data_IF_268735413024
#
_entry.id   IF_268735413024
#
_cell.length_a   1.000
_cell.length_b   1.000
_cell.length_c   1.000
_cell.angle_alpha   90.00
_cell.angle_beta   90.00
_cell.angle_gamma   90.00
#
_symmetry.space_group_name_H-M   'P 1'
#
loop_
_entity.id
_entity.type
_entity.pdbx_description
1 polymer ?
#
# COMPACT_ATOMS: atom_id res chain seq x y z
N UNK A 1 -11.22 12.77 -14.04
CA UNK A 1 -9.42 12.66 -13.79
C UNK A 1 -9.21 13.28 -12.25
N UNK A 2 -9.02 14.23 -12.42
CA UNK A 2 -9.20 15.08 -10.67
C UNK A 2 -10.03 14.60 -9.48
N UNK A 3 -11.33 14.84 -9.97
CA UNK A 3 -12.34 13.90 -8.55
C UNK A 3 -11.95 12.38 -8.40
N UNK A 4 -11.48 11.29 -9.34
CA UNK A 4 -11.15 10.32 -8.93
C UNK A 4 -9.82 10.31 -8.10
N UNK A 5 -8.91 10.95 -8.53
CA UNK A 5 -7.74 11.13 -7.70
C UNK A 5 -7.60 11.65 -6.21
N UNK A 6 -8.91 12.69 -6.52
CA UNK A 6 -9.04 12.88 -4.65
C UNK A 6 -9.71 11.91 -4.08
N UNK A 7 -10.83 11.21 -4.78
CA UNK A 7 -11.47 10.20 -3.83
C UNK A 7 -10.42 8.99 -3.48
N UNK A 8 -9.71 8.41 -4.36
CA UNK A 8 -8.48 7.87 -3.76
C UNK A 8 -7.73 8.04 -2.95
N UNK A 9 -7.31 9.53 -2.85
CA UNK A 9 -6.43 9.82 -2.10
C UNK A 9 -7.38 9.76 -0.43
N UNK A 10 -8.35 10.23 -0.27
CA UNK A 10 -9.49 9.93 0.78
C UNK A 10 -9.44 8.29 1.24
N UNK A 11 -9.71 7.73 0.01
CA UNK A 11 -9.45 6.13 0.49
C UNK A 11 -8.05 5.70 1.19
N UNK A 12 -6.90 6.22 0.61
CA UNK A 12 -5.88 5.98 1.39
C UNK A 12 -5.54 6.60 2.53
N UNK A 13 -6.37 7.89 2.72
CA UNK A 13 -6.09 8.41 4.26
C UNK A 13 -6.69 7.47 5.25
N UNK A 14 -8.16 7.08 5.04
CA UNK A 14 -8.91 5.95 5.81
C UNK A 14 -8.27 4.73 6.00
N UNK A 15 -7.69 3.87 5.01
CA UNK A 15 -6.60 3.30 5.39
C UNK A 15 -5.09 3.64 6.25
N UNK A 16 -4.80 4.95 6.22
CA UNK A 16 -4.05 5.38 7.09
C UNK A 16 -4.18 5.48 8.56
N UNK A 17 -5.67 6.04 8.87
CA UNK A 17 -6.18 5.87 10.30
C UNK A 17 -6.05 4.54 10.57
N UNK A 18 -6.99 3.66 9.80
CA UNK A 18 -7.22 2.53 10.39
C UNK A 18 -5.79 1.91 11.16
N UNK A 19 -4.72 1.89 10.30
CA UNK A 19 -3.38 1.78 10.85
C UNK A 19 -3.07 2.13 11.50
N UNK A 20 -2.75 3.16 11.97
CA UNK A 20 -2.59 4.16 12.99
C UNK A 20 -3.50 3.58 14.59
N UNK A 21 -4.65 3.48 14.09
CA UNK A 21 -5.66 3.23 15.05
C UNK A 21 -5.07 1.42 15.56
N UNK A 22 -4.70 0.59 15.09
CA UNK A 22 -4.19 -0.93 15.15
C UNK A 22 -2.85 -0.74 16.19
N UNK A 23 -2.23 0.12 15.54
CA UNK A 23 -0.90 0.98 15.77
C UNK A 23 -1.03 1.27 17.50
N UNK A 24 -2.19 2.05 17.86
CA UNK A 24 -2.49 3.16 19.15
C UNK A 24 -3.22 1.82 20.06
N UNK A 25 -3.85 1.36 19.35
CA UNK A 25 -4.31 -0.72 20.12
C UNK A 25 -3.55 -1.05 20.79
N UNK A 26 -2.57 -1.57 19.91
CA UNK A 26 -1.31 -2.45 20.23
C UNK A 26 -0.45 -2.09 21.55
N UNK A 27 -0.35 -0.90 21.49
CA UNK A 27 0.33 0.09 22.77
C UNK A 27 -0.54 0.23 24.15
N UNK A 28 -1.68 0.37 23.92
CA UNK A 28 -2.67 0.18 24.50
C UNK A 28 -2.66 -1.14 25.52
N UNK A 29 -2.60 -1.88 24.61
CA UNK A 29 -3.04 -3.58 25.08
C UNK A 29 -2.15 -4.83 24.64
N UNK A 30 -0.60 -3.90 24.91
CA UNK A 30 0.34 -4.98 25.22
C UNK A 30 0.71 -5.79 26.85
N UNK A 31 -0.13 -5.24 27.46
CA UNK A 31 -0.16 -5.92 28.81
C UNK A 31 -1.63 -7.30 28.52
N UNK A 32 -2.08 -7.25 27.42
CA UNK A 32 -2.95 -8.37 27.57
C UNK A 32 -2.36 -9.29 25.92
N UNK A 33 -1.64 -10.39 26.47
CA UNK A 33 -1.15 -11.45 25.73
C UNK A 33 -2.06 -12.35 24.17
N UNK A 34 -2.79 -11.71 23.97
CA UNK A 34 -3.64 -12.81 22.85
C UNK A 34 -3.33 -12.55 21.58
N UNK A 35 -2.75 -11.54 20.84
CA UNK A 35 -2.44 -11.30 19.85
C UNK A 35 -1.41 -11.55 18.86
N UNK A 36 -0.33 -12.40 19.01
CA UNK A 36 1.19 -12.58 19.22
C UNK A 36 1.24 -13.15 17.18
N UNK A 37 0.46 -13.24 16.80
CA UNK A 37 0.66 -14.16 15.63
C UNK A 37 0.98 -13.17 14.44
N UNK A 38 0.21 -11.84 14.13
CA UNK A 38 0.27 -11.13 13.08
C UNK A 38 1.14 -9.88 12.92
N UNK A 39 1.45 -9.65 13.62
CA UNK A 39 2.67 -8.30 14.25
C UNK A 39 3.92 -8.39 13.84
N UNK A 40 4.44 -7.44 13.06
CA UNK A 40 5.85 -7.66 12.86
C UNK A 40 7.04 -7.10 14.49
N UNK A 41 7.82 -8.30 14.52
CA UNK A 41 8.71 -8.29 15.71
C UNK A 41 9.09 -6.91 16.07
N UNK A 42 8.89 -6.05 15.04
CA UNK A 42 9.66 -4.20 15.47
C UNK A 42 8.10 -3.78 15.71
N UNK A 43 6.81 -4.33 16.15
CA UNK A 43 6.01 -3.28 17.02
C UNK A 43 5.13 -2.64 15.91
N UNK A 44 5.36 -2.30 14.18
CA UNK A 44 4.66 -1.05 13.69
C UNK A 44 3.81 -2.19 12.76
N UNK A 45 2.63 -1.66 12.24
CA UNK A 45 2.21 -2.50 11.52
C UNK A 45 2.76 -2.05 9.86
N UNK A 46 2.73 -3.17 8.58
CA UNK A 46 3.54 -3.14 7.78
C UNK A 46 1.86 -3.74 6.77
N UNK A 47 2.35 -2.96 5.66
CA UNK A 47 1.49 -2.75 4.77
C UNK A 47 1.23 -4.48 4.10
N UNK A 48 1.70 -5.07 3.57
CA UNK A 48 1.71 -6.52 3.60
C UNK A 48 1.21 -7.10 4.80
N UNK A 49 1.14 -6.80 6.42
CA UNK A 49 0.69 -7.03 6.94
C UNK A 49 -1.14 -6.90 7.32
N UNK A 50 -1.43 -5.32 6.52
CA UNK A 50 -2.39 -4.52 6.38
C UNK A 50 -3.40 -5.18 5.49
N UNK A 51 -2.48 -5.56 4.19
CA UNK A 51 -3.19 -6.69 3.17
C UNK A 51 -3.29 -7.95 3.35
N UNK A 52 -2.60 -8.84 4.06
CA UNK A 52 -3.29 -10.35 4.59
C UNK A 52 -4.54 -10.13 5.52
N UNK A 53 -4.71 -8.66 6.33
CA UNK A 53 -5.75 -8.58 7.15
C UNK A 53 -7.24 -8.71 6.69
N UNK A 54 -7.02 -7.69 5.66
CA UNK A 54 -8.22 -7.42 4.56
C UNK A 54 -8.65 -8.67 3.60
N UNK A 55 -7.50 -9.52 2.93
CA UNK A 55 -7.36 -10.54 1.79
C UNK A 55 -5.81 -11.01 1.72
N UNK A 56 -6.15 -12.49 2.94
CA UNK A 56 -4.99 -13.38 2.68
C UNK A 56 -4.80 -13.93 1.54
N UNK A 57 -5.86 -14.23 0.95
CA UNK A 57 -5.87 -15.16 -0.65
C UNK A 57 -5.76 -14.31 -1.73
N UNK A 58 -6.29 -12.85 -1.70
CA UNK A 58 -5.52 -11.58 -2.31
C UNK A 58 -3.99 -11.52 -2.87
N UNK A 59 -3.42 -11.75 -1.13
CA UNK A 59 -1.89 -11.34 -1.71
C UNK A 59 -1.25 -12.83 -2.31
N UNK A 60 -1.98 -14.02 -1.54
CA UNK A 60 -1.35 -15.06 -2.73
C UNK A 60 -1.43 -14.77 -3.92
N UNK A 61 -2.47 -14.44 -4.61
CA UNK A 61 -3.00 -14.98 -5.97
C UNK A 61 -2.19 -14.09 -6.65
N UNK A 62 -2.12 -12.85 -5.84
CA UNK A 62 -0.89 -11.50 -6.59
C UNK A 62 0.59 -11.62 -6.31
N UNK A 63 0.57 -12.95 -5.66
CA UNK A 63 2.03 -13.15 -5.64
C UNK A 63 2.47 -14.11 -6.77
N UNK A 64 1.39 -14.64 -6.85
CA UNK A 64 1.16 -16.32 -7.82
C UNK A 64 1.41 -15.49 -9.69
N UNK A 65 0.72 -14.62 -9.64
CA UNK A 65 0.43 -13.95 -10.81
C UNK A 65 1.95 -13.33 -10.86
N UNK A 66 1.71 -12.15 -10.24
CA UNK A 66 3.39 -11.37 -10.69
C UNK A 66 4.56 -12.09 -11.06
N UNK A 67 4.46 -13.38 -9.83
CA UNK A 67 5.92 -14.02 -10.35
C UNK A 67 6.09 -14.54 -11.12
N UNK A 68 4.89 -15.57 -11.47
CA UNK A 68 4.99 -16.05 -12.93
C UNK A 68 4.30 -15.53 -14.43
N UNK A 69 3.84 -14.28 -14.42
CA UNK A 69 3.55 -13.72 -15.45
C UNK A 69 3.96 -12.31 -16.38
N UNK A 70 4.47 -11.65 -14.73
CA UNK A 70 4.73 -10.16 -14.88
C UNK A 70 6.45 -10.23 -14.41
N UNK A 71 7.04 -11.75 -13.56
CA UNK A 71 8.26 -11.04 -13.59
C UNK A 71 8.72 -11.43 -14.77
N UNK A 72 9.81 -10.42 -15.60
CA UNK A 72 11.03 -11.07 -17.02
C UNK A 72 11.68 -12.00 -16.16
N UNK A 73 11.88 -12.30 -15.19
CA UNK A 73 12.87 -13.65 -15.01
C UNK A 73 12.31 -14.84 -15.23
N UNK A 74 10.96 -14.83 -14.91
CA UNK A 74 10.24 -16.29 -14.99
C UNK A 74 9.96 -16.31 -16.61
N UNK A 75 9.26 -15.23 -17.69
CA UNK A 75 9.21 -15.32 -18.85
C UNK A 75 10.32 -15.64 -19.66
N UNK A 76 11.56 -15.04 -19.32
CA UNK A 76 12.53 -15.30 -20.42
C UNK A 76 13.70 -16.41 -19.64
N UNK A 77 13.47 -17.66 -19.75
CA UNK A 77 14.43 -19.23 -19.33
C UNK A 77 15.89 -18.49 -19.69
N UNK A 78 16.29 -17.78 -20.48
CA UNK A 78 17.78 -17.34 -21.04
C UNK A 78 18.34 -16.50 -19.45
N UNK A 79 17.74 -15.91 -19.10
CA UNK A 79 18.41 -14.77 -17.74
C UNK A 79 18.62 -15.43 -16.34
N UNK A 80 18.41 -16.90 -16.62
CA UNK A 80 18.83 -17.78 -15.01
C UNK A 80 18.45 -17.27 -13.85
N UNK A 81 17.84 -16.24 -13.80
CA UNK A 81 17.61 -15.73 -12.69
C UNK A 81 15.72 -16.24 -11.50
N UNK A 82 16.27 -16.07 -10.46
CA UNK A 82 15.32 -16.14 -9.57
C UNK A 82 14.44 -14.97 -9.33
N UNK A 83 13.26 -14.67 -10.18
CA UNK A 83 12.30 -14.04 -9.75
C UNK A 83 13.24 -12.49 -9.16
N UNK A 84 12.96 -11.88 -10.54
CA UNK A 84 13.06 -10.29 -9.84
C UNK A 84 12.06 -9.09 -9.04
N UNK A 85 11.18 -9.15 -9.59
CA UNK A 85 9.79 -8.19 -9.79
C UNK A 85 9.29 -8.55 -7.99
N UNK A 86 8.98 -9.77 -8.09
CA UNK A 86 8.43 -10.03 -6.38
C UNK A 86 9.37 -9.97 -5.02
N UNK A 87 10.30 -10.59 -5.21
CA UNK A 87 11.81 -10.58 -4.66
C UNK A 87 13.00 -10.32 -5.33
N UNK A 88 13.64 -8.69 -4.67
CA UNK A 88 13.38 -8.16 -3.22
C UNK A 88 12.89 -6.90 -3.43
N UNK A 89 11.95 -6.30 -4.63
CA UNK A 89 10.91 -5.08 -4.93
C UNK A 89 9.58 -5.03 -4.20
N UNK A 90 9.08 -5.86 -4.54
CA UNK A 90 7.10 -6.07 -3.98
C UNK A 90 7.38 -6.36 -2.42
N UNK A 91 8.27 -7.64 -2.09
CA UNK A 91 8.59 -7.64 -0.88
C UNK A 91 9.26 -6.16 -0.11
N UNK A 92 9.84 -5.93 -0.26
CA UNK A 92 10.65 -4.61 0.33
C UNK A 92 9.56 -3.62 0.31
N UNK A 93 8.62 -3.31 -0.35
CA UNK A 93 7.64 -2.48 -0.04
C UNK A 93 6.53 -2.57 0.56
N UNK A 94 6.53 -3.94 0.90
CA UNK A 94 5.24 -4.45 1.66
C UNK A 94 6.24 -4.57 3.11
N UNK A 95 7.13 -4.90 3.50
CA UNK A 95 7.68 -4.31 4.95
C UNK A 95 8.00 -3.63 5.63
N UNK A 96 7.57 -1.85 4.50
CA UNK A 96 7.56 -0.85 5.06
C UNK A 96 6.02 -0.81 5.90
N UNK A 97 6.59 0.48 6.71
CA UNK A 97 5.56 0.97 7.70
C UNK A 97 4.04 1.16 7.19
N UNK A 98 2.86 0.72 7.36
CA UNK A 98 1.75 1.52 6.68
C UNK A 98 1.43 2.64 7.14
N UNK A 99 1.76 3.18 8.17
CA UNK A 99 0.97 4.57 8.96
C UNK A 99 1.99 6.01 7.94
N UNK A 100 3.09 5.72 8.10
CA UNK A 100 4.02 7.09 7.68
C UNK A 100 4.03 6.86 5.66
N UNK A 101 3.45 5.22 4.85
CA UNK A 101 3.67 5.40 3.49
C UNK A 101 2.33 5.74 2.98
N UNK A 102 1.53 5.07 3.66
CA UNK A 102 -0.06 5.68 3.12
C UNK A 102 -0.58 6.58 3.85
N UNK A 103 -0.27 7.61 4.39
CA UNK A 103 -0.10 9.11 4.64
C UNK A 103 0.75 9.96 3.89
N UNK A 104 1.56 9.60 3.36
CA UNK A 104 2.73 10.46 1.97
C UNK A 104 1.99 10.32 1.17
N UNK A 105 1.92 9.01 0.61
CA UNK A 105 0.64 8.48 -0.51
C UNK A 105 -0.44 9.42 -1.09
N UNK A 106 -1.34 9.56 0.95
CA UNK A 106 -2.70 9.99 0.35
C UNK A 106 -2.44 11.60 0.19
N UNK A 107 -1.88 12.35 0.74
CA UNK A 107 -1.11 13.09 0.69
C UNK A 107 -0.49 13.87 -0.76
N UNK A 108 -0.04 13.18 -1.39
CA UNK A 108 0.43 13.39 -2.84
C UNK A 108 -0.74 13.13 -3.97
N UNK A 109 -1.27 12.32 -3.75
CA UNK A 109 -2.65 12.25 -4.52
C UNK A 109 -4.06 13.11 -4.40
N UNK A 110 -3.96 13.93 -3.03
CA UNK A 110 -4.73 15.27 -3.23
C UNK A 110 -4.22 15.75 -3.59
N UNK A 111 -2.60 16.34 -3.49
CA UNK A 111 -2.07 17.30 -4.00
C UNK A 111 -2.54 17.60 -5.91
N UNK A 112 -1.86 16.13 -5.99
CA UNK A 112 -2.36 16.48 -7.39
C UNK A 112 -3.87 16.17 -7.94
N UNK A 113 -4.66 15.58 -7.32
CA UNK A 113 -6.01 16.26 -7.99
C UNK A 113 -6.22 17.31 -7.46
N UNK A 114 -6.31 18.40 -6.48
CA UNK A 114 -6.31 19.14 -6.61
C UNK A 114 -6.18 20.42 -7.52
N UNK A 115 -4.70 19.70 -7.56
CA UNK A 115 -4.26 20.76 -9.04
C UNK A 115 -4.54 20.48 -10.01
N UNK A 116 -4.72 19.37 -10.29
CA UNK A 116 -5.94 18.95 -12.03
C UNK A 116 -6.41 19.78 -12.05
N UNK A 117 -7.59 19.90 -11.27
CA UNK A 117 -8.82 20.69 -10.81
C UNK A 117 -8.70 22.12 -10.87
N UNK A 118 -7.97 22.31 -10.41
CA UNK A 118 -7.84 23.98 -10.41
C UNK A 118 -7.29 24.59 -11.98
N UNK A 119 -6.54 23.88 -12.51
CA UNK A 119 -6.06 23.54 -14.18
C UNK A 119 -7.14 23.78 -15.05
N UNK A 120 -8.39 23.10 -14.62
CA UNK A 120 -9.31 22.57 -15.25
C UNK A 120 -10.66 23.63 -14.97
N UNK A 121 -10.87 24.17 -14.11
CA UNK A 121 -11.44 25.56 -13.70
C UNK A 121 -10.86 26.62 -14.62
N UNK A 122 -9.79 26.73 -14.27
CA UNK A 122 -9.45 28.00 -14.80
C UNK A 122 -9.36 27.99 -16.23
N UNK A 123 -9.17 27.12 -17.50
CA UNK A 123 -9.51 26.72 -18.68
C UNK A 123 -10.95 26.73 -18.89
N UNK A 124 -11.83 26.44 -17.92
CA UNK A 124 -13.31 26.83 -18.42
C UNK A 124 -13.73 28.33 -18.32
N UNK A 125 -12.45 29.49 -17.79
CA UNK A 125 -12.80 30.82 -17.33
C UNK A 125 -12.76 31.70 -18.75
N UNK A 126 -11.52 31.11 -19.34
CA UNK A 126 -10.96 31.62 -20.40
C UNK A 126 -11.78 31.31 -21.66
N UNK A 127 -13.05 30.08 -21.64
CA UNK A 127 -13.61 30.15 -23.10
C UNK A 127 -14.83 31.23 -22.77
#
# INVERSE_FOLDING_TARGET
MGRLLIILGLLFFLLTLMSNYFDVKKYLFDNLSVTNHIIAENGITQIGHLWAYISFESLQITEAIVSRYIDPCSSFEILNCSGFLWHPVISSILTLPAGPTLAILSFVLIYFGLKKRKKMSAKNIKT
#
